data_IF_400823882792
#
_entry.id   IF_400823882792
#
_cell.length_a   1.000
_cell.length_b   1.000
_cell.length_c   1.000
_cell.angle_alpha   90.00
_cell.angle_beta   90.00
_cell.angle_gamma   90.00
#
_symmetry.space_group_name_H-M   'P 1'
#
loop_
_entity.id
_entity.type
_entity.pdbx_description
1 polymer ?
#
# COMPACT_ATOMS: atom_id res chain seq x y z
N UNK A 1 -17.72 -6.93 -8.94
CA UNK A 1 -18.22 -5.99 -8.01
C UNK A 1 -17.12 -5.14 -8.84
N UNK A 2 -17.32 -4.35 -8.56
CA UNK A 2 -16.78 -2.93 -8.98
C UNK A 2 -16.28 -2.20 -8.16
N UNK A 3 -16.25 -2.82 -6.78
CA UNK A 3 -14.55 -1.96 -5.94
C UNK A 3 -14.01 -2.70 -4.95
N UNK A 4 -12.98 -2.79 -6.32
CA UNK A 4 -11.57 -3.57 -6.61
C UNK A 4 -10.52 -3.06 -5.47
N UNK A 5 -9.96 -3.47 -4.45
CA UNK A 5 -8.59 -3.29 -4.00
C UNK A 5 -7.28 -3.84 -4.81
N UNK A 6 -6.58 -2.76 -4.90
CA UNK A 6 -4.93 -3.33 -5.37
C UNK A 6 -4.35 -2.90 -4.13
N UNK A 7 -3.24 -4.19 -3.82
CA UNK A 7 -2.48 -3.92 -2.94
C UNK A 7 -1.52 -2.50 -2.79
N UNK A 8 -1.15 -2.56 -4.13
CA UNK A 8 0.04 -0.99 -4.52
C UNK A 8 -1.05 -0.24 -3.99
N UNK A 9 -2.40 0.01 -4.07
CA UNK A 9 -3.00 1.08 -3.54
C UNK A 9 -2.88 1.39 -2.17
N UNK A 10 -2.28 0.02 -1.03
CA UNK A 10 -2.19 0.22 0.35
C UNK A 10 -0.89 1.07 0.42
N UNK A 11 0.22 0.47 -0.34
CA UNK A 11 1.24 1.37 -0.21
C UNK A 11 1.53 2.96 -0.22
N UNK A 12 0.46 3.53 -1.05
CA UNK A 12 0.22 4.28 -1.40
C UNK A 12 -0.32 5.77 -0.40
N UNK A 13 -1.65 5.03 0.38
CA UNK A 13 -2.00 5.29 1.63
C UNK A 13 -1.19 5.24 2.84
N UNK A 14 -0.35 4.26 3.00
CA UNK A 14 0.68 4.39 3.98
C UNK A 14 2.26 5.50 3.28
N UNK A 15 2.18 5.79 2.47
CA UNK A 15 2.97 6.68 1.70
C UNK A 15 2.67 8.27 1.96
N UNK A 16 1.27 8.50 1.71
CA UNK A 16 0.50 9.79 2.23
C UNK A 16 0.53 9.78 3.58
N UNK A 17 0.38 8.92 4.67
CA UNK A 17 0.41 8.87 5.89
C UNK A 17 1.99 9.68 6.14
N UNK A 18 2.64 8.52 5.95
CA UNK A 18 3.71 8.53 6.55
C UNK A 18 4.51 9.95 5.95
N UNK A 19 4.52 10.71 5.04
CA UNK A 19 4.94 11.97 4.31
C UNK A 19 4.37 12.69 4.83
N UNK A 20 3.00 12.63 4.78
CA UNK A 20 1.64 13.97 5.17
C UNK A 20 1.66 15.05 4.13
N UNK A 21 1.80 14.78 3.04
CA UNK A 21 1.67 15.23 1.61
C UNK A 21 1.41 14.21 0.91
N UNK A 22 0.23 15.04 -0.60
CA UNK A 22 -0.01 13.74 -1.56
C UNK A 22 1.16 14.04 -2.39
N UNK A 23 1.61 15.45 -2.22
CA UNK A 23 2.91 15.80 -3.36
C UNK A 23 4.09 14.42 -2.84
N UNK A 24 3.89 14.81 -1.65
CA UNK A 24 5.34 13.95 -1.64
C UNK A 24 5.35 12.37 -1.55
N UNK A 25 4.14 11.84 -0.95
CA UNK A 25 3.55 10.68 -1.81
C UNK A 25 3.82 10.21 -2.98
N UNK A 26 3.99 11.14 -3.81
CA UNK A 26 3.60 11.05 -5.42
C UNK A 26 5.23 11.09 -6.01
N UNK A 27 5.60 12.15 -5.33
CA UNK A 27 7.23 11.83 -5.72
C UNK A 27 7.88 10.86 -5.75
N UNK A 28 7.42 9.94 -4.15
CA UNK A 28 8.21 8.63 -3.99
C UNK A 28 7.65 7.35 -5.16
N UNK A 29 6.40 7.12 -4.76
CA UNK A 29 6.05 6.88 -6.04
C UNK A 29 5.94 7.00 -7.51
N UNK A 30 6.21 7.62 -8.12
CA UNK A 30 6.73 8.45 -9.24
C UNK A 30 5.22 8.76 -9.83
N UNK A 31 4.69 9.23 -9.46
CA UNK A 31 3.42 9.31 -10.17
C UNK A 31 2.84 11.01 -10.26
N UNK A 32 1.88 10.99 -10.74
CA UNK A 32 1.18 12.49 -10.36
C UNK A 32 0.45 12.15 -9.37
N UNK A 33 0.20 13.84 -9.11
CA UNK A 33 -0.40 14.21 -7.35
C UNK A 33 -1.88 13.28 -8.01
N UNK A 34 -2.58 13.57 -9.10
CA UNK A 34 -3.97 13.18 -9.67
C UNK A 34 -3.91 11.95 -9.31
N UNK A 35 -2.86 11.29 -9.58
CA UNK A 35 -3.07 9.57 -9.73
C UNK A 35 -2.76 9.28 -7.92
N UNK A 36 -1.84 9.74 -7.40
CA UNK A 36 -2.49 9.20 -6.29
C UNK A 36 -3.33 10.05 -5.27
N UNK A 37 -4.15 10.67 -5.62
CA UNK A 37 -5.71 11.04 -5.35
C UNK A 37 -6.53 10.26 -5.66
N UNK A 38 -6.89 9.87 -6.84
CA UNK A 38 -7.36 8.81 -7.09
C UNK A 38 -6.95 7.59 -6.49
N UNK A 39 -6.26 7.09 -6.76
CA UNK A 39 -5.99 5.69 -5.77
C UNK A 39 -6.63 5.66 -4.35
N UNK A 40 -6.21 6.79 -3.72
CA UNK A 40 -7.04 7.14 -2.28
C UNK A 40 -8.43 7.13 -2.43
N UNK A 41 -8.87 7.27 -3.81
CA UNK A 41 -10.63 7.60 -3.56
C UNK A 41 -11.07 6.41 -3.42
N UNK A 42 -10.44 5.79 -4.78
CA UNK A 42 -10.82 3.85 -4.62
C UNK A 42 -10.64 3.17 -3.50
N UNK A 43 -9.75 3.75 -2.46
CA UNK A 43 -9.66 2.81 -1.18
C UNK A 43 -10.90 3.57 -0.57
N UNK A 44 -11.36 5.28 -0.45
CA UNK A 44 -12.43 5.37 0.38
C UNK A 44 -13.59 4.66 -0.21
N UNK A 45 -13.86 4.31 -1.39
CA UNK A 45 -15.13 4.06 -2.05
C UNK A 45 -15.05 2.33 -1.79
N UNK A 46 -14.16 1.52 -1.46
CA UNK A 46 -13.81 0.54 -0.92
C UNK A 46 -14.51 0.23 0.34
N UNK A 47 -13.84 1.05 1.02
CA UNK A 47 -13.79 0.91 2.11
C UNK A 47 -15.46 2.24 2.61
N UNK A 48 -15.81 2.70 1.80
CA UNK A 48 -17.29 3.40 2.26
C UNK A 48 -16.68 4.37 3.35
N UNK A 49 -15.61 4.91 3.41
CA UNK A 49 -15.41 6.23 4.15
C UNK A 49 -13.95 6.82 4.27
N UNK A 50 -14.02 7.77 4.65
CA UNK A 50 -12.90 8.92 4.48
C UNK A 50 -12.14 8.50 5.46
N UNK A 51 -10.53 8.23 4.16
CA UNK A 51 -9.34 7.85 5.24
C UNK A 51 -8.09 8.67 5.78
N UNK A 52 -8.67 10.02 5.10
CA UNK A 52 -7.96 10.98 5.16
C UNK A 52 -8.40 12.27 5.39
N UNK A 53 -7.71 13.36 6.33
CA UNK A 53 -8.37 14.72 6.48
C UNK A 53 -7.39 15.62 6.75
N UNK A 54 -7.58 16.76 5.69
CA UNK A 54 -6.63 18.03 5.48
C UNK A 54 -6.64 18.29 6.86
N UNK A 55 -5.32 19.15 7.24
CA UNK A 55 -4.85 19.84 8.31
C UNK A 55 -3.60 20.40 7.93
N UNK A 56 -4.60 22.16 6.97
CA UNK A 56 -3.25 22.61 6.96
C UNK A 56 -3.23 22.35 6.31
N UNK A 57 -1.70 22.39 5.42
CA UNK A 57 -1.06 21.65 3.68
C UNK A 57 -1.13 20.78 4.32
N UNK A 58 -1.11 19.99 5.22
CA UNK A 58 -0.83 18.41 5.28
C UNK A 58 -2.16 17.66 5.37
N UNK A 59 -1.87 16.29 5.35
CA UNK A 59 -3.24 15.31 5.74
C UNK A 59 -2.59 14.33 6.66
N UNK A 60 -3.94 14.12 7.35
CA UNK A 60 -3.27 13.13 8.26
C UNK A 60 -4.75 11.66 8.46
N UNK A 61 -4.62 10.76 9.24
CA UNK A 61 -5.78 9.33 8.73
C UNK A 61 -6.57 10.26 9.79
N UNK A 62 -7.72 9.39 9.14
CA UNK A 62 -8.75 9.12 10.13
C UNK A 62 -8.58 8.33 10.68
N UNK A 63 -9.58 8.35 11.96
CA UNK A 63 -10.06 6.92 12.64
C UNK A 63 -9.76 5.47 11.83
N UNK A 64 -10.57 5.76 10.94
CA UNK A 64 -11.10 4.69 9.81
C UNK A 64 -9.92 4.38 9.09
N UNK A 65 -8.67 5.79 8.70
CA UNK A 65 -7.90 5.80 8.23
C UNK A 65 -6.49 4.45 9.03
N UNK A 66 -6.28 5.09 9.87
CA UNK A 66 -5.67 4.46 10.87
C UNK A 66 -6.17 3.00 11.17
N UNK A 67 -7.10 2.68 10.89
CA UNK A 67 -7.77 1.21 11.05
C UNK A 67 -6.21 0.54 9.53
N UNK A 68 -6.80 1.37 8.48
CA UNK A 68 -6.58 0.44 7.65
C UNK A 68 -5.17 0.40 7.27
N UNK A 69 -4.34 1.94 7.42
CA UNK A 69 -3.14 1.67 8.10
C UNK A 69 -2.15 0.72 8.64
N UNK A 70 -2.79 0.39 9.86
CA UNK A 70 -2.77 -0.71 10.34
C UNK A 70 -2.63 -2.02 9.92
N UNK A 71 -3.73 -2.32 9.39
CA UNK A 71 -3.84 -3.71 8.49
C UNK A 71 -2.97 -3.69 7.31
N UNK A 72 -2.77 -2.65 6.95
CA UNK A 72 -1.84 -2.35 5.59
C UNK A 72 -0.36 -2.76 5.89
N UNK A 73 -0.07 -2.15 6.90
CA UNK A 73 1.53 -2.72 7.97
C UNK A 73 1.39 -4.22 7.30
N UNK A 74 0.41 -4.96 8.26
CA UNK A 74 0.61 -6.23 8.29
C UNK A 74 0.29 -6.81 7.23
N UNK A 75 -0.45 -6.44 6.34
CA UNK A 75 0.01 -7.11 4.80
C UNK A 75 1.31 -6.80 4.22
N UNK A 76 2.03 -5.90 4.53
CA UNK A 76 2.92 -5.99 3.99
C UNK A 76 3.78 -6.88 4.22
N UNK A 77 3.74 -7.05 6.12
CA UNK A 77 4.79 -7.50 6.49
C UNK A 77 4.71 -9.09 6.03
N UNK A 78 3.08 -9.69 6.04
CA UNK A 78 2.72 -10.76 5.43
C UNK A 78 3.39 -11.06 4.31
N UNK A 79 3.29 -10.72 3.41
CA UNK A 79 3.50 -10.39 2.28
C UNK A 79 5.53 -10.73 1.94
N UNK A 80 6.00 -9.79 2.96
CA UNK A 80 7.45 -10.34 2.96
C UNK A 80 7.44 -11.47 3.49
N UNK A 81 7.07 -11.57 4.71
CA UNK A 81 7.30 -13.09 4.87
C UNK A 81 7.36 -14.20 4.03
N UNK A 82 6.17 -14.06 3.50
CA UNK A 82 5.74 -15.07 2.00
C UNK A 82 7.27 -15.50 0.99
N UNK A 83 7.37 -13.80 0.57
CA UNK A 83 8.37 -13.76 -0.04
C UNK A 83 9.69 -14.29 0.39
N UNK A 84 10.12 -14.29 1.57
CA UNK A 84 11.39 -14.89 2.40
C UNK A 84 11.26 -16.19 2.13
N UNK A 85 10.12 -16.85 2.46
CA UNK A 85 9.70 -18.24 2.56
C UNK A 85 9.83 -19.21 1.65
N UNK A 86 9.91 -18.08 0.32
CA UNK A 86 9.56 -18.52 -1.36
C UNK A 86 10.92 -18.87 -1.29
N UNK A 87 11.81 -17.84 -0.95
CA UNK A 87 13.51 -17.39 -1.76
C UNK A 87 13.84 -18.68 -1.89
N UNK A 88 13.93 -19.76 -1.19
CA UNK A 88 15.05 -20.97 -1.39
C UNK A 88 14.76 -21.68 -2.26
N UNK A 89 13.03 -22.08 -2.95
CA UNK A 89 12.45 -22.16 -3.87
C UNK A 89 12.83 -21.87 -4.67
N UNK A 90 13.02 -20.66 -5.16
CA UNK A 90 13.42 -19.90 -6.31
C UNK A 90 14.62 -20.13 -6.83
N UNK A 91 15.79 -19.66 -5.77
CA UNK A 91 17.19 -19.78 -5.93
C UNK A 91 17.08 -21.18 -6.68
N UNK A 92 16.52 -22.25 -6.26
CA UNK A 92 17.43 -23.31 -6.33
C UNK A 92 17.40 -23.74 -7.97
N UNK A 93 16.00 -23.00 -8.06
CA UNK A 93 15.44 -23.16 -9.48
C UNK A 93 17.03 -22.68 -10.71
N UNK A 94 17.38 -20.93 -10.11
CA UNK A 94 18.39 -20.88 -10.72
C UNK A 94 19.51 -21.98 -10.91
N UNK A 95 19.23 -22.08 -9.98
CA UNK A 95 20.67 -23.38 -9.57
C UNK A 95 20.06 -24.44 -9.50
N UNK A 96 19.52 -24.81 -9.41
CA UNK A 96 19.24 -25.94 -8.54
C UNK A 96 18.25 -25.97 -8.17
N UNK A 97 17.76 -25.91 -8.33
CA UNK A 97 16.94 -26.10 -8.07
C UNK A 97 16.38 -26.65 -7.87
N UNK A 98 16.19 -27.05 -7.71
CA UNK A 98 15.42 -27.60 -6.94
C UNK A 98 14.49 -27.77 -6.43
N UNK A 99 14.21 -27.48 -6.80
CA UNK A 99 13.73 -27.29 -6.42
C UNK A 99 13.17 -27.62 -5.60
N UNK A 100 13.27 -27.98 -5.86
CA UNK A 100 12.19 -28.10 -5.80
C UNK A 100 12.48 -28.41 -5.74
N UNK A 101 12.69 -28.31 -5.87
CA UNK A 101 12.42 -28.87 -5.55
C UNK A 101 12.25 -28.44 -5.15
#
# INVERSE_FOLDING_TARGET
MKNTLALHHLDILIDVVELGTFSAAAEKAQLSQPAVSQQIRQLERYFGARLLERCGRKVRPTDVGRLVVQSAYRIRDELETVQDAVQPFRTGSAGRVRIGT
#
